data_IF_738602164650
#
_entry.id   IF_738602164650
#
_cell.length_a   1.000
_cell.length_b   1.000
_cell.length_c   1.000
_cell.angle_alpha   90.00
_cell.angle_beta   90.00
_cell.angle_gamma   90.00
#
_symmetry.space_group_name_H-M   'P 1'
#
loop_
_entity.id
_entity.type
_entity.pdbx_description
1 polymer ?
#
# COMPACT_ATOMS: atom_id res chain seq x y z
N UNK A 1 9.68 16.03 -19.30
CA UNK A 1 10.41 15.56 -18.67
C UNK A 1 9.90 14.55 -17.42
N UNK A 2 9.56 15.06 -16.48
CA UNK A 2 9.32 14.62 -15.13
C UNK A 2 7.84 13.75 -15.03
N UNK A 3 6.91 13.81 -15.94
CA UNK A 3 5.66 12.94 -16.12
C UNK A 3 5.95 11.92 -16.35
N UNK A 4 6.68 11.66 -17.61
CA UNK A 4 7.47 10.38 -18.14
C UNK A 4 7.63 9.85 -17.24
N UNK A 5 8.51 9.98 -16.27
CA UNK A 5 9.03 9.38 -14.91
C UNK A 5 7.55 8.93 -14.07
N UNK A 6 6.74 9.52 -13.65
CA UNK A 6 6.01 9.53 -12.91
C UNK A 6 4.74 8.40 -13.49
N UNK A 7 4.68 8.34 -15.26
CA UNK A 7 4.06 7.10 -16.06
C UNK A 7 4.85 6.19 -15.64
N UNK A 8 6.20 6.31 -15.55
CA UNK A 8 7.46 4.65 -15.62
C UNK A 8 6.93 4.18 -13.84
N UNK A 9 6.73 4.99 -13.07
CA UNK A 9 6.66 4.71 -12.18
C UNK A 9 5.27 3.88 -11.88
N UNK A 10 4.05 4.52 -12.26
CA UNK A 10 2.79 3.78 -12.38
C UNK A 10 3.45 2.63 -13.07
N UNK A 11 3.57 2.26 -14.32
CA UNK A 11 3.40 1.37 -15.52
C UNK A 11 4.45 0.31 -14.04
N UNK A 12 5.23 0.35 -13.40
CA UNK A 12 6.27 -0.59 -12.60
C UNK A 12 4.96 -0.82 -11.74
N UNK A 13 4.33 0.26 -10.90
CA UNK A 13 3.06 -0.23 -9.57
C UNK A 13 2.09 -1.00 -10.55
N UNK A 14 1.71 -0.94 -11.31
CA UNK A 14 0.68 -1.47 -12.04
C UNK A 14 0.83 -3.10 -12.12
N UNK A 15 1.96 -3.39 -12.76
CA UNK A 15 2.98 -4.29 -13.14
C UNK A 15 3.18 -5.42 -11.84
N UNK A 16 3.33 -4.79 -10.91
CA UNK A 16 4.05 -5.30 -9.53
C UNK A 16 2.28 -5.60 -9.02
N UNK A 17 1.50 -4.71 -8.49
CA UNK A 17 0.17 -4.98 -8.35
C UNK A 17 -0.56 -6.37 -8.99
N UNK A 18 -0.53 -6.18 -10.35
CA UNK A 18 -0.95 -7.72 -11.10
C UNK A 18 0.17 -8.83 -10.51
N UNK A 19 1.15 -8.63 -10.34
CA UNK A 19 1.99 -9.76 -10.12
C UNK A 19 1.92 -10.22 -8.76
N UNK A 20 0.64 -9.91 -8.30
CA UNK A 20 0.62 -10.25 -6.57
C UNK A 20 -0.96 -10.92 -6.97
N UNK A 21 -1.46 -10.94 -8.10
CA UNK A 21 -2.95 -11.18 -8.09
C UNK A 21 -3.80 -9.71 -7.56
N UNK A 22 -3.46 -9.08 -7.40
CA UNK A 22 -4.12 -8.35 -5.73
C UNK A 22 -5.72 -7.80 -5.75
N UNK A 23 -6.23 -7.68 -7.54
CA UNK A 23 -7.86 -7.41 -7.83
C UNK A 23 -8.01 -9.20 -7.41
N UNK A 24 -7.71 -10.03 -7.50
CA UNK A 24 -8.56 -11.54 -7.53
C UNK A 24 -8.36 -12.63 -6.39
N UNK A 25 -7.08 -11.94 -5.46
CA UNK A 25 -7.03 -12.28 -3.61
C UNK A 25 -7.31 -10.99 -3.18
N UNK A 26 -7.57 -10.66 -3.36
CA UNK A 26 -8.36 -8.95 -2.55
C UNK A 26 -9.75 -8.34 -3.58
N UNK A 27 -10.67 -9.60 -3.86
CA UNK A 27 -11.44 -8.77 -4.45
C UNK A 27 -12.51 -7.53 -3.41
N UNK A 28 -12.57 -7.79 -2.17
CA UNK A 28 -13.40 -6.73 -1.14
C UNK A 28 -12.67 -5.54 -1.08
N UNK A 29 -11.60 -5.69 -1.36
CA UNK A 29 -11.05 -4.48 -1.04
C UNK A 29 -11.03 -3.69 -2.84
N UNK A 30 -10.52 -2.03 -2.27
CA UNK A 30 -10.94 -1.31 -3.44
C UNK A 30 -9.53 -1.32 -3.87
N UNK A 31 -9.38 -1.13 -5.47
CA UNK A 31 -8.54 -1.22 -5.78
C UNK A 31 -8.08 0.17 -6.53
N UNK A 32 -7.68 1.15 -5.50
CA UNK A 32 -6.94 2.04 -5.64
C UNK A 32 -5.31 2.58 -6.10
N UNK A 33 -5.07 1.90 -6.67
CA UNK A 33 -3.39 1.79 -7.14
C UNK A 33 -2.73 3.19 -7.62
N UNK A 34 -4.03 4.23 -8.44
CA UNK A 34 -3.78 5.09 -9.50
C UNK A 34 -4.08 6.28 -7.71
N UNK A 35 -4.73 6.36 -7.49
CA UNK A 35 -5.34 7.18 -6.01
C UNK A 35 -4.23 6.69 -4.82
N UNK A 36 -3.75 6.07 -4.41
CA UNK A 36 -2.31 5.85 -3.69
C UNK A 36 -1.05 6.24 -4.26
N UNK A 37 -0.90 6.02 -5.67
CA UNK A 37 0.39 6.54 -6.22
C UNK A 37 0.37 8.31 -6.41
N UNK A 38 -1.00 9.00 -6.45
CA UNK A 38 -1.12 10.00 -6.46
C UNK A 38 -0.71 10.99 -4.90
N UNK A 39 -1.65 10.54 -4.30
CA UNK A 39 -1.40 11.02 -2.86
C UNK A 39 0.20 10.69 -2.25
N UNK A 40 1.23 10.03 -2.96
CA UNK A 40 2.83 10.12 -2.59
C UNK A 40 3.08 11.10 -3.60
N UNK A 41 2.71 11.63 -4.70
CA UNK A 41 3.26 11.95 -5.52
C UNK A 41 2.78 13.28 -5.06
N UNK A 42 1.89 13.66 -4.45
CA UNK A 42 1.66 15.47 -3.79
C UNK A 42 2.65 15.48 -2.49
N UNK A 43 2.84 14.64 -1.75
CA UNK A 43 4.46 14.79 -1.10
C UNK A 43 5.45 14.96 -1.42
N UNK A 44 6.26 14.65 -2.58
CA UNK A 44 7.69 14.51 -3.11
C UNK A 44 7.10 13.98 -4.79
N UNK A 45 7.36 15.16 -5.85
CA UNK A 45 7.46 14.68 -7.09
C UNK A 45 8.40 14.87 -7.87
N UNK A 46 9.43 15.62 -7.08
CA UNK A 46 11.16 15.80 -8.06
C UNK A 46 11.45 14.40 -8.21
N UNK A 47 12.15 14.04 -9.67
CA UNK A 47 12.54 12.78 -9.99
C UNK A 47 13.56 12.21 -9.14
N UNK A 48 14.51 12.75 -8.22
CA UNK A 48 15.35 12.27 -7.05
C UNK A 48 14.20 11.40 -6.31
N UNK A 49 13.27 11.49 -6.25
CA UNK A 49 12.36 10.68 -5.39
C UNK A 49 12.03 9.70 -5.62
N UNK A 50 11.90 9.08 -6.72
CA UNK A 50 11.62 8.42 -7.75
C UNK A 50 11.75 6.60 -6.76
N UNK A 51 12.28 6.52 -6.13
CA UNK A 51 12.49 5.15 -5.65
C UNK A 51 11.95 5.45 -4.59
N UNK A 52 11.78 6.58 -3.69
CA UNK A 52 10.76 6.70 -2.43
C UNK A 52 9.21 6.88 -3.02
N UNK A 53 8.80 7.47 -4.04
CA UNK A 53 7.70 7.57 -4.24
C UNK A 53 6.86 5.60 -4.43
N UNK A 54 7.73 4.79 -5.40
CA UNK A 54 7.06 3.88 -5.83
C UNK A 54 7.36 2.64 -4.05
N UNK A 55 8.20 3.04 -3.48
CA UNK A 55 8.40 1.76 -1.92
C UNK A 55 7.00 2.68 -1.76
N UNK A 56 6.65 4.57 -1.15
CA UNK A 56 6.06 4.41 -0.04
C UNK A 56 4.50 3.82 -0.67
N UNK A 57 4.14 4.24 -2.08
CA UNK A 57 2.97 3.72 -3.02
C UNK A 57 2.76 2.21 -2.51
N UNK A 58 3.45 1.66 -2.79
CA UNK A 58 3.44 0.00 -2.23
C UNK A 58 3.17 -0.37 -1.02
N UNK A 59 3.50 0.60 -0.01
CA UNK A 59 3.15 0.51 1.27
C UNK A 59 1.90 0.77 1.19
N UNK A 60 1.46 1.85 0.75
CA UNK A 60 0.37 2.30 0.77
C UNK A 60 -0.96 2.24 0.49
N UNK A 61 -1.25 0.84 -0.90
CA UNK A 61 -1.32 0.15 -1.15
C UNK A 61 -2.17 -1.07 -0.53
N UNK A 62 -0.90 -1.38 0.34
CA UNK A 62 -0.86 -2.44 1.19
C UNK A 62 -1.62 -1.92 2.60
N UNK A 63 -1.24 -0.96 3.03
CA UNK A 63 -1.98 -0.57 3.81
C UNK A 63 -3.98 -0.13 3.73
N UNK A 64 -3.88 0.51 2.81
CA UNK A 64 -5.47 0.52 2.07
C UNK A 64 -6.33 -0.45 2.01
N UNK A 65 -5.60 -1.81 1.86
CA UNK A 65 -6.19 -2.88 1.55
C UNK A 65 -6.26 -3.64 2.89
N UNK A 66 -5.61 -3.45 3.72
CA UNK A 66 -5.15 -4.08 5.51
C UNK A 66 -6.21 -3.30 5.81
N UNK A 67 -6.77 -1.72 5.60
CA UNK A 67 -7.80 -1.16 6.17
C UNK A 67 -9.09 -1.78 5.56
N UNK A 68 -9.33 -2.14 4.37
CA UNK A 68 -10.37 -2.76 4.03
C UNK A 68 -11.13 -3.88 4.51
N UNK A 69 -9.68 -4.87 5.11
CA UNK A 69 -10.17 -6.57 5.48
C UNK A 69 -10.67 -5.84 6.99
N UNK A 70 -9.79 -5.07 7.56
CA UNK A 70 -10.49 -4.78 8.96
C UNK A 70 -11.75 -4.34 8.99
N UNK A 71 -12.33 -2.94 8.31
CA UNK A 71 -13.46 -2.33 8.18
C UNK A 71 -14.45 -2.88 7.38
N UNK A 72 -14.16 -3.75 6.25
CA UNK A 72 -15.49 -4.30 5.75
C UNK A 72 -15.75 -5.81 5.69
N UNK A 73 -14.34 -6.22 5.62
CA UNK A 73 -14.35 -7.79 5.48
C UNK A 73 -14.19 -8.51 6.44
N UNK A 74 -13.02 -8.93 7.48
CA UNK A 74 -12.62 -9.82 8.45
C UNK A 74 -13.64 -9.61 9.75
N UNK A 75 -13.82 -10.58 10.09
CA UNK A 75 -14.64 -10.84 12.23
C UNK A 75 -13.50 -10.28 12.67
N UNK A 76 -14.05 -10.16 13.74
CA UNK A 76 -13.33 -9.66 15.15
C UNK A 76 -12.12 -10.28 15.25
N UNK A 77 -12.24 -12.03 15.30
CA UNK A 77 -11.69 -12.98 15.44
C UNK A 77 -10.44 -13.00 14.48
N UNK A 78 -10.69 -12.91 13.63
CA UNK A 78 -9.38 -12.76 12.37
C UNK A 78 -8.81 -11.82 12.05
N UNK A 79 -9.77 -10.28 12.51
CA UNK A 79 -8.55 -9.05 12.45
C UNK A 79 -8.00 -9.38 13.86
N UNK A 80 -8.64 -9.67 15.37
CA UNK A 80 -7.69 -10.15 16.05
C UNK A 80 -6.32 -10.65 15.64
N UNK A 81 -6.52 -12.16 14.69
CA UNK A 81 -5.05 -12.96 14.61
C UNK A 81 -4.11 -12.28 13.64
N UNK A 82 -4.65 -11.37 12.87
CA UNK A 82 -4.29 -10.50 11.71
C UNK A 82 -3.01 -9.31 12.53
N UNK A 83 -3.95 -8.63 13.43
CA UNK A 83 -3.37 -7.83 14.17
C UNK A 83 -1.69 -8.70 15.21
N UNK A 84 -2.11 -9.64 15.97
CA UNK A 84 -1.09 -10.32 16.53
C UNK A 84 0.17 -10.65 15.89
N UNK A 85 -0.20 -11.51 13.88
CA UNK A 85 0.87 -11.57 13.29
C UNK A 85 1.25 -10.66 12.46
N UNK A 86 0.92 -9.50 12.73
CA UNK A 86 1.97 -8.13 12.53
C UNK A 86 2.63 -7.74 13.72
N UNK A 87 2.01 -7.78 14.80
CA UNK A 87 2.75 -7.27 16.02
C UNK A 87 4.21 -8.20 16.07
N UNK A 88 3.68 -9.77 16.26
CA UNK A 88 4.96 -10.52 15.89
C UNK A 88 6.21 -10.42 14.72
N UNK A 89 5.05 -10.08 13.52
CA UNK A 89 7.06 -9.35 12.83
C UNK A 89 7.40 -8.09 12.83
N UNK A 90 6.47 -7.31 13.19
CA UNK A 90 7.15 -6.05 13.41
C UNK A 90 8.09 -5.79 15.19
N UNK A 91 9.28 -5.35 15.01
CA UNK A 91 9.58 -5.04 16.10
C UNK A 91 8.36 -4.00 16.80
N UNK A 92 8.67 -4.68 18.79
CA UNK A 92 7.52 -4.02 19.35
C UNK A 92 7.38 -2.07 19.56
N UNK A 93 8.60 -1.53 18.54
CA UNK A 93 8.79 -0.13 18.84
C UNK A 93 8.25 0.51 17.71
N UNK A 94 7.54 0.11 17.12
CA UNK A 94 7.19 0.23 15.45
C UNK A 94 5.70 0.87 15.52
N UNK A 95 5.07 0.17 16.55
CA UNK A 95 2.95 0.01 17.01
C UNK A 95 2.66 1.42 17.47
N UNK A 96 3.41 1.71 18.06
CA UNK A 96 3.24 2.18 19.51
C UNK A 96 3.98 3.91 19.17
N UNK A 97 4.65 4.08 18.20
CA UNK A 97 5.26 5.30 18.28
C UNK A 97 4.59 6.50 17.47
N UNK A 98 3.30 6.00 16.68
CA UNK A 98 2.90 7.28 15.60
C UNK A 98 1.06 6.78 15.91
N UNK A 99 0.39 6.53 16.98
CA UNK A 99 -1.08 7.07 17.52
C UNK A 99 -0.77 7.98 18.98
#
# INVERSE_FOLDING_TARGET
MVQSIHKQELRELSEWWKSIDGATNFPYARDRLVECYFWILCIYFEPEYSVARVLNAKIYIVLTTLNDTCDNFGTYEEVQALVKAIERFLPHKIIYTYI
#
